data_IF_435571072416
#
_entry.id   IF_435571072416
#
_cell.length_a   1.000
_cell.length_b   1.000
_cell.length_c   1.000
_cell.angle_alpha   90.00
_cell.angle_beta   90.00
_cell.angle_gamma   90.00
#
_symmetry.space_group_name_H-M   'P 1'
#
loop_
_entity.id
_entity.type
_entity.pdbx_description
1 polymer ?
#
# COMPACT_ATOMS: atom_id res chain seq x y z
N UNK A 1 -0.54 11.53 9.32
CA UNK A 1 -1.82 12.57 8.97
C UNK A 1 -2.97 12.28 8.56
N UNK A 2 -3.64 11.19 7.85
CA UNK A 2 -5.24 10.95 7.36
C UNK A 2 -5.81 10.22 8.47
N UNK A 3 -4.65 9.80 9.45
CA UNK A 3 -5.36 9.33 10.50
C UNK A 3 -6.04 10.01 11.73
N UNK A 4 -5.07 11.40 11.79
CA UNK A 4 -5.52 12.40 12.56
C UNK A 4 -6.60 13.15 12.35
N UNK A 5 -6.66 13.58 10.62
CA UNK A 5 -7.85 13.76 10.26
C UNK A 5 -9.26 13.32 10.30
N UNK A 6 -9.37 12.14 10.62
CA UNK A 6 -10.69 10.88 10.79
C UNK A 6 -11.14 11.30 11.94
N UNK A 7 -9.98 11.13 13.28
CA UNK A 7 -10.34 11.64 14.44
C UNK A 7 -10.55 12.66 15.05
N UNK A 8 -10.42 13.84 14.02
CA UNK A 8 -10.53 15.66 14.28
C UNK A 8 -12.05 15.56 13.78
N UNK A 9 -12.29 15.11 12.83
CA UNK A 9 -13.64 14.95 12.18
C UNK A 9 -14.61 14.01 13.05
N UNK A 10 -14.20 12.89 13.95
CA UNK A 10 -15.25 11.88 14.70
C UNK A 10 -15.61 12.70 15.69
N UNK A 11 -14.65 13.06 16.36
CA UNK A 11 -14.41 14.61 17.51
C UNK A 11 -15.42 15.68 17.20
N UNK A 12 -15.57 16.04 16.50
CA UNK A 12 -16.35 17.34 15.98
C UNK A 12 -18.11 16.45 15.54
N UNK A 13 -18.19 15.64 15.36
CA UNK A 13 -19.50 15.08 15.49
C UNK A 13 -20.05 14.49 16.27
N UNK A 14 -19.29 13.89 17.45
CA UNK A 14 -19.48 13.54 18.72
C UNK A 14 -19.80 14.63 19.55
N UNK A 15 -19.26 15.97 19.34
CA UNK A 15 -19.53 17.24 19.96
C UNK A 15 -20.93 18.09 19.65
N UNK A 16 -20.93 17.36 17.76
CA UNK A 16 -22.39 17.93 17.70
C UNK A 16 -23.64 17.27 18.44
N UNK A 17 -23.33 15.96 18.52
CA UNK A 17 -24.26 15.21 19.28
C UNK A 17 -24.74 15.46 20.32
N UNK A 18 -23.78 15.96 21.30
CA UNK A 18 -23.85 16.02 22.55
C UNK A 18 -24.58 17.57 22.58
N UNK A 19 -24.20 18.59 21.83
CA UNK A 19 -24.93 19.82 21.97
C UNK A 19 -26.72 19.87 21.44
N UNK A 20 -27.02 18.11 20.70
CA UNK A 20 -28.78 18.19 21.03
C UNK A 20 -29.12 17.18 22.09
N UNK A 21 -28.29 16.90 23.24
CA UNK A 21 -29.06 16.28 24.12
C UNK A 21 -29.16 17.36 25.76
N UNK A 22 -27.88 17.87 25.44
CA UNK A 22 -28.49 19.08 27.01
C UNK A 22 -27.09 19.17 27.35
N UNK A 23 -26.78 20.51 27.71
CA UNK A 23 -25.60 21.03 28.26
C UNK A 23 -25.35 20.91 29.68
N UNK A 24 -24.88 19.68 29.92
CA UNK A 24 -24.82 19.58 31.56
C UNK A 24 -23.20 19.66 31.41
N UNK A 25 -22.76 20.11 33.05
CA UNK A 25 -21.40 20.09 33.28
C UNK A 25 -20.67 18.73 33.19
N UNK A 26 -21.61 17.66 32.88
CA UNK A 26 -21.25 16.10 32.70
C UNK A 26 -20.95 16.09 31.31
N UNK A 27 -22.07 16.81 30.50
CA UNK A 27 -20.94 16.14 29.37
C UNK A 27 -19.79 16.86 28.38
N UNK A 28 -19.41 18.32 29.20
CA UNK A 28 -18.42 18.87 28.89
C UNK A 28 -17.25 18.20 29.39
N UNK A 29 -17.15 17.74 31.00
CA UNK A 29 -16.57 16.79 31.68
C UNK A 29 -15.87 15.62 31.00
N UNK A 30 -17.02 14.71 30.23
CA UNK A 30 -16.85 13.98 29.38
C UNK A 30 -16.50 14.23 28.15
N UNK A 31 -16.30 15.40 27.43
CA UNK A 31 -15.86 15.74 26.04
C UNK A 31 -14.03 16.27 26.56
N UNK A 32 -13.98 16.66 27.54
CA UNK A 32 -12.68 17.28 27.98
C UNK A 32 -11.77 16.17 28.47
N UNK A 33 -12.39 14.85 28.87
CA UNK A 33 -11.76 13.63 29.25
C UNK A 33 -11.94 12.79 27.99
N UNK A 34 -12.65 13.27 26.76
CA UNK A 34 -12.14 12.34 25.56
C UNK A 34 -10.99 12.86 24.81
N UNK A 35 -10.90 14.50 24.55
CA UNK A 35 -10.07 14.91 24.02
C UNK A 35 -8.59 14.92 24.93
N UNK A 36 -8.80 15.00 25.78
CA UNK A 36 -7.27 14.20 26.75
C UNK A 36 -6.63 13.11 26.33
N UNK A 37 -7.77 11.98 26.31
CA UNK A 37 -7.02 10.60 25.81
C UNK A 37 -6.74 10.98 24.55
N UNK A 38 -7.43 11.47 23.89
CA UNK A 38 -7.11 11.70 22.52
C UNK A 38 -5.87 12.16 22.08
N UNK A 39 -4.93 13.36 22.81
CA UNK A 39 -4.07 13.73 23.12
C UNK A 39 -2.88 12.60 24.07
N UNK A 40 -3.59 12.13 24.70
CA UNK A 40 -2.52 11.04 25.55
C UNK A 40 -2.37 9.59 24.83
N UNK A 41 -3.47 9.24 23.74
CA UNK A 41 -3.34 8.11 22.98
C UNK A 41 -2.49 8.11 21.89
N UNK A 42 -2.89 9.65 21.11
CA UNK A 42 -1.88 10.48 20.20
C UNK A 42 0.03 10.53 20.62
N UNK A 43 -0.22 10.75 21.81
CA UNK A 43 1.22 10.92 22.45
C UNK A 43 2.02 9.76 22.58
N UNK A 44 0.96 9.04 23.80
CA UNK A 44 1.87 7.85 24.07
C UNK A 44 1.70 6.48 23.24
N UNK A 45 3.03 6.50 22.47
CA UNK A 45 3.46 5.19 21.57
C UNK A 45 3.15 4.07 21.93
N UNK A 46 3.04 3.93 24.06
CA UNK A 46 2.92 2.45 24.24
C UNK A 46 1.74 2.15 24.32
N UNK A 47 1.62 0.50 23.70
CA UNK A 47 0.36 0.07 23.17
C UNK A 47 -0.57 -0.42 24.66
N UNK A 48 0.00 -1.09 26.04
CA UNK A 48 -0.68 -1.47 27.20
C UNK A 48 -1.31 -0.07 27.36
N UNK A 49 -1.43 1.28 27.43
CA UNK A 49 -1.46 2.19 28.20
C UNK A 49 -2.64 2.49 27.35
N UNK A 50 -2.96 2.99 26.27
CA UNK A 50 -3.69 2.72 25.45
C UNK A 50 -5.42 2.17 25.51
N UNK A 51 -4.77 0.59 25.46
CA UNK A 51 -6.04 -0.52 25.56
C UNK A 51 -6.42 -0.81 27.16
N UNK A 52 -5.81 -0.32 28.08
CA UNK A 52 -6.40 -0.45 29.53
C UNK A 52 -7.20 1.09 29.33
N UNK A 53 -6.57 2.08 29.00
CA UNK A 53 -7.53 3.09 28.84
C UNK A 53 -8.26 3.24 28.09
N UNK A 54 -9.15 2.29 26.77
CA UNK A 54 -10.22 1.71 26.18
C UNK A 54 -11.06 1.16 27.01
N UNK A 55 -10.38 0.41 27.83
CA UNK A 55 -11.58 -0.76 29.14
C UNK A 55 -12.00 0.45 30.10
N UNK A 56 -11.37 0.83 30.49
CA UNK A 56 -12.09 2.61 31.71
C UNK A 56 -12.65 3.38 30.85
N UNK A 57 -12.58 3.72 29.50
CA UNK A 57 -13.90 4.02 29.18
C UNK A 57 -15.05 3.16 28.58
N UNK A 58 -14.87 2.23 28.40
CA UNK A 58 -15.96 1.41 28.23
C UNK A 58 -16.90 1.01 29.34
N UNK A 59 -16.11 0.70 30.14
CA UNK A 59 -16.66 0.62 31.96
C UNK A 59 -17.00 1.94 32.60
N UNK A 60 -16.72 3.22 32.17
CA UNK A 60 -17.49 4.25 32.41
C UNK A 60 -18.82 4.64 32.23
N UNK A 61 -18.47 4.29 30.37
CA UNK A 61 -19.97 4.06 29.85
C UNK A 61 -21.21 3.44 30.27
N UNK A 62 -20.86 2.33 31.08
CA UNK A 62 -21.88 1.37 31.80
C UNK A 62 -22.40 2.58 32.58
N UNK A 63 -21.54 2.91 33.69
CA UNK A 63 -22.14 4.26 34.40
C UNK A 63 -22.63 5.48 33.95
N UNK A 64 -22.27 6.01 33.30
CA UNK A 64 -22.84 7.12 32.72
C UNK A 64 -23.17 6.60 31.11
N UNK A 65 -24.45 6.73 30.73
CA UNK A 65 -25.43 6.93 29.33
C UNK A 65 -24.73 7.60 28.50
N UNK A 66 -24.38 8.99 29.08
CA UNK A 66 -23.62 10.42 28.34
C UNK A 66 -22.84 9.87 27.51
N UNK A 67 -21.49 8.99 27.91
CA UNK A 67 -20.57 8.59 27.54
C UNK A 67 -20.85 7.64 26.06
N UNK A 68 -21.82 7.00 25.49
CA UNK A 68 -22.09 6.12 24.26
C UNK A 68 -21.64 7.38 23.58
N UNK A 69 -22.11 8.69 23.44
CA UNK A 69 -21.53 9.39 22.35
C UNK A 69 -20.76 9.21 22.30
N UNK A 70 -19.31 9.03 22.97
CA UNK A 70 -17.58 9.20 22.50
C UNK A 70 -17.22 8.00 22.43
N UNK A 71 -18.32 7.02 22.11
CA UNK A 71 -18.22 5.77 21.84
C UNK A 71 -17.52 5.23 20.53
N UNK A 72 -17.83 5.95 19.90
CA UNK A 72 -17.38 6.03 18.17
C UNK A 72 -16.09 6.39 18.13
N UNK A 73 -15.49 7.54 19.23
CA UNK A 73 -13.98 7.86 18.81
C UNK A 73 -13.13 6.91 19.78
N UNK A 74 -13.52 5.68 20.83
CA UNK A 74 -13.02 5.02 21.36
C UNK A 74 -13.09 3.88 20.51
N UNK A 75 -13.74 3.28 19.42
CA UNK A 75 -13.46 2.40 18.61
C UNK A 75 -12.83 2.42 17.43
N UNK A 76 -12.55 3.74 16.86
CA UNK A 76 -11.64 4.25 15.91
C UNK A 76 -9.77 3.71 16.68
N UNK A 77 -9.79 3.85 17.80
CA UNK A 77 -8.58 2.96 18.59
C UNK A 77 -8.45 1.91 18.71
N UNK A 78 -9.77 1.25 18.89
CA UNK A 78 -9.69 -0.25 18.28
C UNK A 78 -9.08 -0.95 17.53
N UNK A 79 -9.70 0.12 16.45
CA UNK A 79 -9.28 -0.92 14.82
C UNK A 79 -7.48 -0.55 14.55
N UNK A 80 -7.16 0.75 15.32
CA UNK A 80 -5.65 0.79 15.18
C UNK A 80 -4.90 0.00 15.82
N UNK A 81 -4.85 -0.43 17.01
CA UNK A 81 -4.52 -1.31 17.80
C UNK A 81 -4.84 -3.15 16.87
N UNK A 82 -5.65 -3.18 16.30
CA UNK A 82 -6.01 -4.42 15.44
C UNK A 82 -6.63 -5.65 17.05
N UNK A 83 -7.37 -4.94 17.88
CA UNK A 83 -8.47 -5.57 19.16
C UNK A 83 -9.54 -5.83 18.14
N UNK A 84 -10.05 -6.25 17.03
CA UNK A 84 -10.72 -6.72 16.51
C UNK A 84 -11.51 -7.34 17.35
N UNK A 85 -11.43 -8.46 18.17
CA UNK A 85 -12.29 -9.37 19.26
C UNK A 85 -13.28 -8.74 19.53
N UNK A 86 -12.20 -7.69 20.68
CA UNK A 86 -13.05 -6.74 21.50
C UNK A 86 -14.33 -5.72 20.41
N UNK A 87 -14.28 -5.87 19.27
CA UNK A 87 -15.02 -4.73 18.80
C UNK A 87 -16.28 -4.81 18.84
N UNK A 88 -17.08 -6.03 18.41
CA UNK A 88 -17.99 -6.31 18.79
C UNK A 88 -19.16 -5.96 20.15
N UNK A 89 -18.19 -6.66 21.03
CA UNK A 89 -18.63 -6.00 22.29
C UNK A 89 -18.97 -4.80 22.71
N UNK A 90 -18.33 -3.56 21.95
CA UNK A 90 -18.69 -2.64 21.91
C UNK A 90 -19.42 -2.09 21.36
N UNK A 91 -19.70 -2.40 19.97
CA UNK A 91 -20.54 -2.38 18.53
C UNK A 91 -22.37 -2.65 19.66
N UNK A 92 -22.48 -3.79 20.16
CA UNK A 92 -23.73 -3.80 21.11
C UNK A 92 -24.33 -3.25 22.15
N UNK A 93 -23.23 -2.32 22.58
CA UNK A 93 -22.94 -1.69 23.87
C UNK A 93 -23.89 -0.71 23.71
N UNK A 94 -23.85 0.29 22.53
CA UNK A 94 -25.38 1.37 22.65
C UNK A 94 -26.51 0.91 21.67
N UNK A 95 -26.74 -0.76 21.67
CA UNK A 95 -27.84 -1.01 21.47
C UNK A 95 -28.61 -0.89 22.95
N UNK A 96 -28.18 -1.05 23.92
CA UNK A 96 -28.78 -1.40 25.35
C UNK A 96 -29.16 -0.33 26.03
N UNK A 97 -28.84 0.98 25.67
CA UNK A 97 -29.15 2.44 25.93
C UNK A 97 -30.53 2.82 25.43
N UNK A 98 -31.12 2.75 24.02
CA UNK A 98 -32.63 2.95 24.21
C UNK A 98 -33.88 2.58 24.86
N UNK A 99 -33.41 1.19 25.07
CA UNK A 99 -33.89 0.52 26.30
C UNK A 99 -34.49 1.32 27.48
N UNK A 100 -33.65 1.71 27.57
CA UNK A 100 -33.91 2.72 29.43
C UNK A 100 -34.53 4.05 29.42
N UNK A 101 -34.01 4.86 27.68
CA UNK A 101 -34.68 6.08 27.23
C UNK A 101 -35.00 5.96 26.23
N UNK A 102 -36.10 6.08 25.35
CA UNK A 102 -36.46 5.97 23.87
C UNK A 102 -36.44 7.64 23.70
N UNK A 103 -35.04 7.87 23.07
CA UNK A 103 -35.22 8.99 22.10
C UNK A 103 -34.64 8.33 21.23
N UNK A 104 -34.89 9.18 19.58
CA UNK A 104 -34.04 8.97 18.23
C UNK A 104 -32.42 8.91 18.20
N UNK A 105 -32.17 10.05 19.28
CA UNK A 105 -30.99 10.50 19.53
C UNK A 105 -29.79 9.55 19.73
N UNK A 106 -30.66 8.54 20.47
CA UNK A 106 -29.35 7.56 20.89
C UNK A 106 -29.14 6.15 19.45
N UNK A 107 -29.65 6.61 18.58
CA UNK A 107 -29.27 5.64 17.08
C UNK A 107 -28.45 6.40 16.45
N UNK A 108 -27.97 7.59 16.56
CA UNK A 108 -27.02 8.01 15.86
C UNK A 108 -25.10 7.61 16.17
N UNK A 109 -25.08 7.20 17.94
CA UNK A 109 -23.77 6.47 18.13
C UNK A 109 -23.40 5.19 17.27
N UNK A 110 -24.91 4.42 17.04
CA UNK A 110 -24.72 3.33 16.56
C UNK A 110 -24.27 3.64 15.17
N UNK A 111 -24.68 4.21 14.57
CA UNK A 111 -24.21 5.06 13.41
C UNK A 111 -23.11 5.36 13.02
N UNK A 112 -22.67 5.36 13.89
CA UNK A 112 -21.22 6.24 13.82
C UNK A 112 -20.15 5.35 13.61
N UNK A 113 -20.31 4.26 14.78
CA UNK A 113 -19.93 3.02 15.01
C UNK A 113 -19.83 2.17 13.82
N UNK A 114 -20.35 1.80 13.20
CA UNK A 114 -20.84 1.05 12.16
C UNK A 114 -20.23 1.78 10.62
N UNK A 115 -20.24 3.38 10.86
CA UNK A 115 -19.81 3.92 9.54
C UNK A 115 -18.10 3.97 10.31
N UNK A 116 -17.60 4.38 11.56
CA UNK A 116 -16.28 4.06 11.29
C UNK A 116 -15.69 2.45 11.47
N UNK A 117 -16.54 1.72 11.43
CA UNK A 117 -16.13 -0.07 11.00
C UNK A 117 -15.87 -0.17 9.55
N UNK A 118 -16.73 0.70 8.79
CA UNK A 118 -16.68 0.77 7.24
C UNK A 118 -15.42 0.92 6.86
N UNK A 119 -15.40 2.64 7.49
CA UNK A 119 -14.33 3.33 7.11
C UNK A 119 -12.84 2.31 7.19
N UNK A 120 -12.82 2.05 8.35
CA UNK A 120 -12.02 1.55 8.95
C UNK A 120 -11.65 -0.38 7.60
N UNK A 121 -12.40 -1.13 7.45
CA UNK A 121 -12.38 -1.96 6.77
C UNK A 121 -11.99 -1.55 4.95
N UNK A 122 -12.18 -0.43 4.51
CA UNK A 122 -11.87 0.49 3.59
C UNK A 122 -10.19 0.61 3.36
N UNK A 123 -10.46 1.46 4.81
CA UNK A 123 -8.76 2.05 4.54
C UNK A 123 -7.87 1.14 4.67
N UNK A 124 -8.28 -0.62 5.08
CA UNK A 124 -7.33 -1.51 5.07
C UNK A 124 -7.32 -2.07 3.66
N UNK A 125 -8.18 -1.81 2.77
CA UNK A 125 -8.59 -2.52 1.23
C UNK A 125 -7.68 -1.58 0.73
N UNK A 126 -7.51 -0.22 0.88
CA UNK A 126 -6.80 0.78 0.48
C UNK A 126 -5.53 0.86 0.68
N UNK A 127 -4.63 0.81 1.55
CA UNK A 127 -3.58 0.20 1.95
C UNK A 127 -2.47 -0.98 0.99
N UNK A 128 -3.99 -1.81 0.96
CA UNK A 128 -2.97 -3.05 0.48
C UNK A 128 -3.31 -3.33 -1.16
N UNK A 129 -3.86 -2.43 -1.82
CA UNK A 129 -3.93 -1.91 -3.37
C UNK A 129 -3.19 -0.60 -3.46
N UNK A 130 -2.83 0.00 -2.47
CA UNK A 130 -1.39 0.66 -2.84
C UNK A 130 -0.15 0.44 -3.24
N UNK A 131 -0.08 -1.00 -1.95
CA UNK A 131 0.99 -1.71 -1.98
C UNK A 131 0.89 -2.80 -2.89
N UNK A 132 -0.21 -3.80 -3.28
CA UNK A 132 0.10 -4.04 -4.38
C UNK A 132 0.23 -3.39 -6.26
N UNK A 133 -0.14 -2.07 -6.45
CA UNK A 133 0.29 -0.82 -7.25
C UNK A 133 1.41 -1.04 -7.24
N UNK A 134 2.11 -1.05 -6.26
CA UNK A 134 3.71 -0.25 -5.97
C UNK A 134 4.62 -1.77 -6.72
N UNK A 135 4.13 -3.12 -6.09
CA UNK A 135 4.54 -4.05 -6.54
C UNK A 135 4.68 -4.27 -7.51
N UNK A 136 3.43 -4.00 -8.80
CA UNK A 136 3.30 -4.28 -9.91
C UNK A 136 4.10 -3.02 -10.94
N UNK A 137 4.38 -1.96 -9.93
CA UNK A 137 5.24 -0.36 -10.70
C UNK A 137 6.82 -1.37 -10.30
N UNK A 138 7.10 -2.33 -9.64
CA UNK A 138 8.35 -2.91 -9.67
C UNK A 138 8.51 -3.99 -10.64
N UNK A 139 7.69 -4.98 -10.24
CA UNK A 139 7.79 -6.19 -10.79
C UNK A 139 7.51 -6.31 -12.55
N UNK A 140 6.87 -5.06 -13.06
CA UNK A 140 6.86 -4.52 -14.52
C UNK A 140 8.17 -3.63 -14.91
N UNK A 141 9.01 -3.02 -14.10
CA UNK A 141 10.21 -2.60 -14.34
C UNK A 141 11.50 -3.48 -14.50
N UNK A 142 11.28 -4.01 -13.55
CA UNK A 142 12.35 -5.52 -13.15
C UNK A 142 12.14 -6.17 -14.89
N UNK A 143 11.03 -6.80 -15.18
CA UNK A 143 10.61 -7.58 -16.53
C UNK A 143 10.89 -6.59 -17.93
N UNK A 144 10.99 -5.41 -17.92
CA UNK A 144 11.33 -4.08 -18.70
C UNK A 144 13.07 -4.23 -18.86
N UNK A 145 13.87 -3.84 -17.83
CA UNK A 145 14.80 -4.40 -18.01
C UNK A 145 15.62 -5.44 -17.97
N UNK A 146 15.24 -7.06 -18.28
CA UNK A 146 15.11 -7.86 -18.64
C UNK A 146 15.02 -8.09 -19.75
N UNK A 147 13.76 -7.49 -20.34
CA UNK A 147 13.52 -7.42 -21.70
C UNK A 147 14.65 -6.69 -22.26
N UNK A 148 14.87 -5.63 -21.88
CA UNK A 148 16.08 -4.61 -22.67
C UNK A 148 17.59 -5.64 -22.81
N UNK A 149 18.30 -6.18 -21.75
CA UNK A 149 19.24 -7.15 -21.54
C UNK A 149 19.15 -8.32 -22.68
N UNK A 150 17.76 -9.06 -22.48
CA UNK A 150 17.95 -9.80 -23.49
C UNK A 150 18.19 -9.29 -24.95
N UNK A 151 16.94 -7.83 -25.17
CA UNK A 151 17.39 -7.67 -26.62
C UNK A 151 18.69 -7.55 -26.85
N UNK A 152 19.70 -6.33 -26.17
CA UNK A 152 21.10 -6.18 -26.34
C UNK A 152 21.88 -7.53 -26.92
N UNK A 153 21.73 -8.83 -25.79
CA UNK A 153 22.30 -9.88 -25.97
C UNK A 153 22.13 -10.59 -27.35
N UNK A 154 20.69 -10.14 -27.71
CA UNK A 154 20.68 -11.06 -29.53
C UNK A 154 21.15 -10.13 -30.27
N UNK A 155 20.90 -8.67 -30.37
CA UNK A 155 21.92 -7.74 -30.86
C UNK A 155 23.46 -7.82 -31.71
N UNK A 156 24.10 -8.34 -29.74
CA UNK A 156 25.42 -8.48 -30.12
C UNK A 156 25.68 -9.89 -30.84
N UNK A 157 24.91 -10.48 -30.20
CA UNK A 157 25.34 -12.44 -30.77
C UNK A 157 24.74 -12.14 -32.36
N UNK A 158 24.13 -11.41 -33.00
CA UNK A 158 23.47 -11.56 -34.57
C UNK A 158 24.87 -10.37 -35.41
N UNK A 159 25.29 -9.63 -34.47
CA UNK A 159 26.44 -8.62 -35.02
C UNK A 159 27.78 -9.53 -35.01
N UNK A 160 28.32 -10.36 -33.92
CA UNK A 160 28.98 -11.75 -34.02
C UNK A 160 28.86 -12.94 -35.00
N UNK A 161 27.87 -13.01 -35.15
CA UNK A 161 27.31 -14.09 -36.21
C UNK A 161 28.00 -13.37 -38.07
N UNK A 162 27.73 -12.21 -38.19
CA UNK A 162 27.72 -11.47 -39.29
C UNK A 162 29.37 -10.95 -39.27
N UNK A 163 30.01 -10.84 -38.23
CA UNK A 163 31.03 -10.89 -38.32
C UNK A 163 31.85 -12.19 -38.92
N UNK A 164 32.02 -13.37 -38.27
CA UNK A 164 32.08 -14.74 -38.62
C UNK A 164 31.80 -14.38 -39.96
N UNK A 165 30.77 -14.77 -40.24
CA UNK A 165 30.55 -15.11 -41.72
C UNK A 165 31.35 -14.17 -43.00
N UNK A 166 31.44 -12.79 -42.57
CA UNK A 166 32.29 -11.84 -43.19
C UNK A 166 34.20 -12.40 -43.32
N UNK A 167 34.17 -12.97 -41.93
CA UNK A 167 35.71 -13.44 -41.96
C UNK A 167 35.72 -14.34 -42.65
N UNK A 168 34.83 -15.50 -42.60
CA UNK A 168 35.04 -16.88 -43.22
C UNK A 168 35.12 -16.40 -45.19
N UNK A 169 33.93 -15.42 -45.50
CA UNK A 169 33.84 -15.41 -47.24
C UNK A 169 35.26 -14.28 -47.35
N UNK A 170 35.89 -13.30 -46.51
CA UNK A 170 37.16 -12.98 -46.96
C UNK A 170 38.19 -14.03 -47.06
N UNK A 171 37.97 -14.92 -45.71
CA UNK A 171 38.61 -16.41 -46.14
C UNK A 171 39.25 -16.61 -47.28
N UNK A 172 37.40 -17.29 -47.54
CA UNK A 172 37.85 -18.05 -49.15
C UNK A 172 37.70 -17.18 -49.83
N UNK A 173 37.77 -16.17 -50.05
CA UNK A 173 38.33 -14.95 -51.32
C UNK A 173 39.35 -15.32 -51.58
N UNK A 174 40.42 -14.81 -50.56
CA UNK A 174 41.44 -15.02 -50.11
C UNK A 174 42.12 -16.35 -50.54
N UNK A 175 41.86 -17.20 -50.94
CA UNK A 175 42.10 -19.05 -50.82
C UNK A 175 41.78 -18.42 -52.24
N UNK A 176 40.84 -18.33 -53.03
CA UNK A 176 40.29 -18.35 -54.38
C UNK A 176 41.37 -17.92 -55.31
N UNK A 177 41.59 -16.59 -54.61
CA UNK A 177 42.69 -15.89 -55.48
C UNK A 177 44.28 -16.05 -55.35
N UNK A 178 44.44 -16.84 -53.96
CA UNK A 178 45.29 -17.23 -53.94
C UNK A 178 45.90 -18.72 -54.46
N UNK A 179 45.04 -19.85 -54.72
CA UNK A 179 44.64 -20.73 -55.98
C UNK A 179 44.73 -20.27 -57.56
N UNK A 180 43.79 -19.28 -57.83
CA UNK A 180 43.91 -18.73 -58.96
C UNK A 180 45.27 -17.86 -59.89
N UNK A 181 45.96 -17.75 -58.91
CA UNK A 181 47.80 -17.03 -58.64
C UNK A 181 48.52 -18.67 -59.19
N UNK A 182 48.66 -19.19 -58.03
CA UNK A 182 49.28 -20.42 -57.94
C UNK A 182 48.72 -21.19 -58.86
N UNK A 183 47.48 -21.55 -59.30
CA UNK A 183 47.60 -22.30 -60.57
C UNK A 183 48.41 -21.77 -61.99
N UNK A 184 48.12 -20.31 -62.25
CA UNK A 184 48.48 -19.50 -63.31
C UNK A 184 50.34 -19.07 -63.27
N UNK A 185 50.95 -19.07 -61.93
CA UNK A 185 52.47 -19.12 -61.78
C UNK A 185 52.61 -20.99 -62.23
N UNK A 186 52.09 -22.04 -62.03
CA UNK A 186 52.14 -23.44 -62.45
C UNK A 186 52.27 -23.28 -64.09
N UNK A 187 51.25 -22.38 -64.80
CA UNK A 187 51.21 -22.04 -66.03
C UNK A 187 52.32 -21.72 -66.84
N UNK A 188 52.94 -20.74 -66.10
CA UNK A 188 53.84 -19.73 -66.41
C UNK A 188 55.32 -20.41 -66.16
N UNK A 189 55.30 -21.59 -66.95
CA UNK A 189 56.87 -22.08 -67.54
C UNK A 189 56.42 -22.67 -68.77
N UNK A 190 57.31 -21.64 -69.63
CA UNK A 190 57.26 -22.29 -71.02
C UNK A 190 57.14 -21.16 -72.30
N UNK A 191 55.95 -20.18 -72.37
CA UNK A 191 55.40 -19.77 -73.24
C UNK A 191 56.37 -18.54 -73.67
N UNK A 192 57.38 -17.86 -72.87
CA UNK A 192 58.47 -16.43 -72.92
C UNK A 192 59.74 -17.11 -73.46
N UNK A 193 60.07 -18.45 -72.94
CA UNK A 193 61.78 -18.28 -73.76
C UNK A 193 61.57 -18.65 -75.54
N UNK A 194 60.90 -19.14 -75.82
CA UNK A 194 60.50 -18.99 -77.11
C UNK A 194 60.48 -17.82 -78.40
N UNK A 195 60.84 -16.78 -77.97
CA UNK A 195 60.77 -15.56 -79.11
C UNK A 195 61.47 -14.55 -78.43
N UNK A 196 62.99 -14.98 -78.23
CA UNK A 196 63.95 -13.71 -77.96
C UNK A 196 65.07 -14.37 -78.84
#
# INVERSE_FOLDING_TARGET
MRSLQYKGILGILCLLLTCQYDISGKTVFLFLLAVFCFCLTDLGSEKPATVIFIYAFGILSLSMPAACFFLPLVSYDLWRYHLCRWHCLFFFFPLYSPFLHPSPLWFCPFVLCVFVCLAAVYEKKLTTLEEQMHKLMDDSQEVQNLLKEKNQVLLDNQTYHIRVATLSERNRIAKEIHDCVGHLLILLPVTTLSMM
#
